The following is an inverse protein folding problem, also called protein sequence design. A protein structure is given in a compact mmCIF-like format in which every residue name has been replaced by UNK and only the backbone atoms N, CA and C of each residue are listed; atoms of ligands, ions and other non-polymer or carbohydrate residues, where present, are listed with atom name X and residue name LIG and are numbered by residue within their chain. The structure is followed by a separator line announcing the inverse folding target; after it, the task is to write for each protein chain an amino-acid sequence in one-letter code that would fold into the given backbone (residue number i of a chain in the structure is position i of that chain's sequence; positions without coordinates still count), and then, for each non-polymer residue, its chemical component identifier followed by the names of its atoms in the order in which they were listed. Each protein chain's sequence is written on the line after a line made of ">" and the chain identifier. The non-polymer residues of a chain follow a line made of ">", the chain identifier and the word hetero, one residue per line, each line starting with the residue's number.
data_IF_866604186790
#
_entry.id   IF_866604186790
#
_cell.length_a   1.000
_cell.length_b   1.000
_cell.length_c   1.000
_cell.angle_alpha   90.00
_cell.angle_beta   90.00
_cell.angle_gamma   90.00
#
_symmetry.space_group_name_H-M   'P 1'
#
loop_
_entity.id
_entity.type
_entity.pdbx_description
1 polymer ?
#
# COMPACT_ATOMS: atom_id res chain seq x y z
N UNK A 1 -33.91 -65.60 38.04
CA UNK A 1 -34.34 -65.49 36.29
C UNK A 1 -35.01 -63.89 36.36
N UNK A 2 -34.44 -62.64 35.88
CA UNK A 2 -34.78 -61.38 35.76
C UNK A 2 -35.77 -61.57 34.09
N UNK A 3 -36.45 -60.80 34.16
CA UNK A 3 -37.04 -59.16 33.58
C UNK A 3 -38.53 -59.57 33.43
N UNK A 4 -38.73 -58.42 33.51
CA UNK A 4 -40.47 -57.51 33.80
C UNK A 4 -41.09 -56.95 32.30
N UNK A 5 -42.41 -57.49 32.50
CA UNK A 5 -42.99 -56.04 32.09
C UNK A 5 -42.87 -55.05 31.10
N UNK A 6 -44.58 -55.28 30.08
CA UNK A 6 -45.70 -55.38 29.92
C UNK A 6 -46.00 -54.65 28.66
N UNK A 7 -46.98 -55.30 27.68
CA UNK A 7 -47.21 -54.83 25.88
C UNK A 7 -48.44 -55.49 26.13
N UNK A 8 -49.19 -54.30 25.47
CA UNK A 8 -50.22 -53.86 24.42
C UNK A 8 -51.99 -54.41 24.76
N UNK A 9 -52.82 -53.99 25.22
CA UNK A 9 -53.61 -53.29 24.14
C UNK A 9 -55.54 -53.11 24.50
N UNK A 10 -55.96 -51.84 24.84
CA UNK A 10 -57.27 -51.50 24.65
C UNK A 10 -57.57 -51.08 23.41
N UNK A 11 -58.91 -51.32 23.02
CA UNK A 11 -59.29 -51.18 21.95
C UNK A 11 -60.54 -49.55 21.91
N UNK A 12 -60.50 -49.20 20.81
CA UNK A 12 -62.21 -48.67 20.27
C UNK A 12 -63.08 -47.62 21.09
N UNK A 13 -63.16 -46.62 20.29
CA UNK A 13 -64.45 -45.92 20.21
C UNK A 13 -64.30 -45.01 19.67
N UNK A 14 -65.72 -44.32 18.68
CA UNK A 14 -66.19 -43.57 17.53
C UNK A 14 -66.41 -41.87 18.37
N UNK A 15 -65.87 -41.33 17.31
CA UNK A 15 -66.62 -39.63 16.91
C UNK A 15 -66.46 -38.14 17.92
N UNK A 16 -65.87 -37.60 17.75
CA UNK A 16 -66.46 -36.08 18.18
C UNK A 16 -65.86 -34.81 16.94
N UNK A 17 -66.98 -34.71 16.18
CA UNK A 17 -67.36 -33.11 15.39
C UNK A 17 -65.98 -32.33 14.45
N UNK A 18 -66.07 -32.52 13.19
CA UNK A 18 -65.79 -32.01 12.21
C UNK A 18 -65.96 -30.07 12.28
N UNK A 19 -65.17 -29.19 13.07
CA UNK A 19 -64.93 -28.11 12.20
C UNK A 19 -64.02 -26.85 13.12
N UNK A 20 -63.27 -26.84 11.82
CA UNK A 20 -62.53 -25.16 11.44
C UNK A 20 -61.81 -24.81 12.75
N UNK A 21 -60.35 -24.72 12.19
CA UNK A 21 -59.36 -23.91 12.69
C UNK A 21 -58.02 -23.53 11.88
N UNK A 22 -58.55 -22.59 11.09
CA UNK A 22 -57.53 -22.03 10.16
C UNK A 22 -55.94 -22.23 10.43
N UNK A 23 -55.05 -22.78 9.83
CA UNK A 23 -54.18 -22.57 9.94
C UNK A 23 -52.84 -22.01 8.63
N UNK A 24 -53.00 -20.82 8.77
CA UNK A 24 -51.89 -20.26 7.45
C UNK A 24 -50.68 -20.74 7.07
N UNK A 25 -50.92 -21.55 6.07
CA UNK A 25 -49.53 -22.11 5.59
C UNK A 25 -48.63 -20.87 5.50
N UNK A 26 -47.72 -20.31 6.47
CA UNK A 26 -46.50 -19.62 6.08
C UNK A 26 -45.96 -20.41 5.04
N UNK A 27 -46.08 -19.74 3.79
CA UNK A 27 -45.34 -19.90 2.90
C UNK A 27 -43.80 -19.88 3.15
N UNK A 28 -42.79 -20.29 2.67
CA UNK A 28 -41.47 -20.06 2.89
C UNK A 28 -40.93 -19.77 1.75
N UNK A 29 -40.82 -17.95 2.20
CA UNK A 29 -40.50 -17.05 1.64
C UNK A 29 -38.79 -17.60 1.47
N UNK A 30 -38.31 -18.02 0.63
CA UNK A 30 -36.76 -18.24 0.74
C UNK A 30 -36.35 -16.74 -0.07
N UNK A 31 -35.89 -16.68 0.73
CA UNK A 31 -34.82 -15.85 1.44
C UNK A 31 -33.64 -15.70 0.11
N UNK A 32 -33.64 -14.90 -0.62
CA UNK A 32 -32.33 -14.88 -1.58
C UNK A 32 -31.09 -15.45 -0.97
N UNK A 33 -30.98 -16.27 -1.03
CA UNK A 33 -29.17 -16.93 -0.04
C UNK A 33 -28.47 -15.53 -0.97
N UNK A 34 -28.17 -14.96 -0.19
CA UNK A 34 -26.65 -13.72 -0.88
C UNK A 34 -25.82 -14.73 -0.98
N UNK A 35 -25.41 -14.97 -2.38
CA UNK A 35 -24.29 -15.63 -2.87
C UNK A 35 -23.28 -14.55 -2.45
N UNK A 36 -22.75 -14.39 -1.27
CA UNK A 36 -21.28 -13.78 -0.56
C UNK A 36 -20.43 -13.92 -2.24
N UNK A 37 -20.59 -13.44 -2.55
CA UNK A 37 -18.91 -12.98 -3.75
C UNK A 37 -18.48 -13.09 -3.05
N UNK A 38 -16.76 -13.82 -2.84
CA UNK A 38 -15.79 -13.84 -1.85
C UNK A 38 -15.32 -12.02 -1.85
N UNK A 39 -15.16 -11.69 -0.71
CA UNK A 39 -14.82 -10.51 -0.60
C UNK A 39 -13.45 -10.27 -2.15
N UNK A 40 -13.43 -9.75 -3.41
CA UNK A 40 -12.21 -9.58 -4.05
C UNK A 40 -11.25 -8.36 -3.19
N UNK A 41 -10.48 -8.55 -2.82
CA UNK A 41 -9.48 -7.89 -1.88
C UNK A 41 -9.58 -6.41 -3.76
N UNK A 42 -9.35 -5.41 -3.09
CA UNK A 42 -9.18 -4.56 -4.23
C UNK A 42 -7.77 -3.81 -3.99
N UNK A 43 -6.63 -3.85 -5.14
CA UNK A 43 -5.85 -2.99 -5.36
C UNK A 43 -5.61 -1.54 -5.68
N UNK A 44 -4.82 -1.08 -5.15
CA UNK A 44 -3.71 0.32 -5.57
C UNK A 44 -2.37 -0.05 -6.09
N UNK A 45 -1.89 -0.59 -7.38
CA UNK A 45 -1.15 -0.79 -7.90
C UNK A 45 0.15 0.43 -8.76
N UNK A 46 0.92 0.90 -7.88
CA UNK A 46 1.91 2.15 -8.09
C UNK A 46 3.24 1.81 -8.53
N UNK A 47 3.30 1.51 -9.93
CA UNK A 47 4.99 1.43 -10.25
C UNK A 47 5.85 2.66 -10.49
N UNK A 48 6.48 3.11 -9.73
CA UNK A 48 7.55 4.40 -9.92
C UNK A 48 8.67 3.91 -10.36
N UNK A 49 8.74 4.88 -11.60
CA UNK A 49 10.01 4.48 -12.83
C UNK A 49 10.70 6.01 -12.62
N UNK A 50 12.02 5.91 -11.85
CA UNK A 50 12.55 6.82 -11.83
C UNK A 50 13.46 7.38 -12.77
N UNK A 51 13.72 8.22 -13.12
CA UNK A 51 15.17 8.47 -13.79
C UNK A 51 16.03 9.00 -12.47
N UNK A 52 17.63 8.16 -12.60
CA UNK A 52 18.94 8.57 -11.92
C UNK A 52 19.81 8.71 -12.62
N UNK A 53 19.31 9.56 -13.84
CA UNK A 53 20.66 10.41 -14.73
C UNK A 53 21.34 11.70 -13.50
N UNK A 54 22.80 12.20 -13.99
CA UNK A 54 22.87 12.77 -12.97
C UNK A 54 22.48 14.13 -12.47
N UNK A 55 21.39 14.75 -13.28
CA UNK A 55 20.48 15.80 -12.99
C UNK A 55 19.58 16.08 -12.05
N UNK A 56 19.16 14.38 -11.97
CA UNK A 56 17.76 14.14 -10.65
C UNK A 56 18.14 13.63 -9.19
N UNK A 57 19.04 14.29 -9.06
CA UNK A 57 19.50 14.22 -7.40
C UNK A 57 18.30 14.59 -6.63
N UNK A 58 17.76 16.01 -7.17
CA UNK A 58 16.74 16.67 -6.11
C UNK A 58 14.88 15.78 -6.14
N UNK A 59 14.89 15.31 -7.72
CA UNK A 59 13.78 14.40 -7.54
C UNK A 59 13.84 13.12 -6.46
N UNK A 60 14.92 12.41 -6.89
CA UNK A 60 15.16 11.33 -5.41
C UNK A 60 15.27 11.66 -4.51
N UNK A 61 15.71 13.20 -4.19
CA UNK A 61 15.45 13.55 -3.09
C UNK A 61 13.95 13.75 -2.54
N UNK A 62 12.97 14.59 -3.67
CA UNK A 62 11.76 14.92 -2.92
C UNK A 62 10.91 13.25 -2.85
N UNK A 63 11.48 11.95 -3.83
CA UNK A 63 10.79 11.22 -3.54
C UNK A 63 10.87 10.32 -2.08
N UNK A 64 12.10 10.22 -1.45
CA UNK A 64 12.46 10.31 0.04
C UNK A 64 12.33 10.69 0.86
N UNK A 65 11.71 12.47 0.59
CA UNK A 65 11.04 13.00 1.47
C UNK A 65 9.48 12.93 1.33
N UNK A 66 8.70 12.62 0.70
CA UNK A 66 7.72 12.10 0.38
C UNK A 66 7.01 11.43 0.01
N UNK A 67 7.58 9.71 0.09
CA UNK A 67 7.04 8.54 -0.06
C UNK A 67 5.92 8.37 1.18
N UNK A 68 6.25 8.64 2.26
CA UNK A 68 4.91 8.33 3.12
C UNK A 68 4.07 9.52 3.66
N UNK A 69 4.01 10.15 2.92
CA UNK A 69 3.14 11.53 2.89
C UNK A 69 1.89 11.04 1.67
N UNK A 70 2.82 10.55 0.52
CA UNK A 70 2.05 9.89 -0.22
C UNK A 70 1.04 8.47 0.32
N UNK A 71 1.89 7.81 0.79
CA UNK A 71 1.04 6.56 1.15
C UNK A 71 0.28 6.79 2.33
N UNK A 72 0.38 8.09 3.62
CA UNK A 72 -0.59 8.27 4.18
C UNK A 72 -2.08 8.64 3.35
N UNK A 73 -1.85 9.50 2.22
CA UNK A 73 -2.91 10.07 1.42
C UNK A 73 -3.70 9.07 1.35
N UNK A 74 -2.93 7.73 0.44
CA UNK A 74 -3.50 6.43 -0.42
C UNK A 74 -4.45 5.66 1.11
N UNK A 75 -4.14 5.60 2.39
CA UNK A 75 -4.56 5.22 3.88
C UNK A 75 -6.01 5.58 3.26
N UNK A 76 -6.55 6.99 3.06
CA UNK A 76 -7.76 7.67 3.70
C UNK A 76 -8.90 6.71 2.01
N UNK A 77 -8.04 6.13 1.07
CA UNK A 77 -8.69 5.35 0.30
C UNK A 77 -9.94 4.29 0.65
N UNK A 78 -10.78 4.72 0.23
CA UNK A 78 -11.64 3.17 0.35
C UNK A 78 -13.05 3.33 -1.17
N UNK A 79 -12.54 2.17 -1.52
CA UNK A 79 -13.56 1.43 -2.59
C UNK A 79 -14.71 0.34 -2.49
N UNK A 80 -15.99 0.87 -2.69
CA UNK A 80 -16.93 -0.09 -2.21
C UNK A 80 -17.32 -0.21 -0.95
N UNK A 81 -16.76 0.55 0.13
CA UNK A 81 -16.56 0.71 1.41
C UNK A 81 -15.83 -0.57 2.45
N UNK A 82 -14.75 -0.99 1.19
CA UNK A 82 -13.74 -1.39 1.14
C UNK A 82 -12.19 -0.52 1.28
N UNK A 83 -11.33 -0.74 2.25
CA UNK A 83 -10.01 -0.15 2.05
C UNK A 83 -9.27 -0.84 1.57
N UNK A 84 -8.46 -0.67 0.24
CA UNK A 84 -8.01 -1.22 -0.50
C UNK A 84 -6.43 -1.51 -0.11
N UNK A 85 -5.51 -2.55 -0.89
CA UNK A 85 -4.66 -3.19 -0.31
C UNK A 85 -3.22 -1.75 -1.14
N UNK A 86 -2.12 -1.65 -1.48
CA UNK A 86 -1.09 -1.11 -1.50
C UNK A 86 -0.03 -1.61 -2.18
N UNK A 87 -0.12 -1.46 -3.13
CA UNK A 87 1.73 -2.34 -3.79
C UNK A 87 2.22 -1.20 -4.58
N UNK A 88 3.52 -1.09 -4.34
CA UNK A 88 4.49 -0.50 -4.93
C UNK A 88 5.47 -1.74 -5.01
N UNK A 89 5.67 -0.57 -6.51
CA UNK A 89 7.00 -1.20 -7.34
C UNK A 89 8.11 0.24 -7.60
N UNK A 90 9.11 -0.32 -7.68
CA UNK A 90 10.29 0.47 -8.07
C UNK A 90 10.76 0.50 -9.41
N UNK A 91 11.30 0.85 -10.58
CA UNK A 91 12.36 1.26 -11.44
C UNK A 91 13.28 2.13 -11.50
N UNK A 92 14.85 2.07 -11.62
CA UNK A 92 15.22 3.24 -12.05
C UNK A 92 15.79 2.72 -13.60
N UNK A 93 16.07 4.16 -14.38
CA UNK A 93 16.18 4.56 -15.62
C UNK A 93 17.15 5.80 -15.98
N UNK A 94 17.78 5.55 -17.39
CA UNK A 94 18.74 6.33 -17.20
C UNK A 94 20.03 6.72 -16.36
N UNK A 95 20.41 5.27 -15.96
CA UNK A 95 21.76 5.77 -15.42
C UNK A 95 23.06 4.75 -16.42
N UNK A 96 23.99 5.58 -16.59
CA UNK A 96 24.83 4.94 -16.98
C UNK A 96 26.01 3.41 -16.63
N UNK A 97 25.89 3.44 -15.27
CA UNK A 97 25.93 2.34 -14.87
C UNK A 97 25.16 0.63 -14.99
N UNK A 98 24.00 1.31 -15.42
CA UNK A 98 22.99 0.44 -15.91
C UNK A 98 23.14 -0.32 -17.52
N UNK A 99 22.94 -1.69 -17.77
CA UNK A 99 23.24 -2.04 -18.99
C UNK A 99 22.44 -1.65 -20.13
N UNK A 100 23.66 -0.98 -21.05
CA UNK A 100 22.32 -0.87 -22.10
C UNK A 100 21.84 -2.13 -23.48
N UNK A 101 22.07 -2.86 -22.74
CA UNK A 101 21.58 -4.03 -23.41
C UNK A 101 20.18 -4.32 -22.89
N UNK A 102 19.90 -4.03 -21.63
CA UNK A 102 18.49 -3.70 -21.18
C UNK A 102 17.89 -2.00 -21.48
N UNK A 103 18.49 -1.86 -22.13
CA UNK A 103 18.26 0.01 -22.28
C UNK A 103 18.46 1.11 -21.39
N UNK A 104 19.22 0.91 -20.06
CA UNK A 104 19.82 1.03 -19.28
C UNK A 104 18.39 1.45 -17.75
N UNK A 105 17.62 0.31 -18.26
CA UNK A 105 16.62 0.21 -17.15
C UNK A 105 16.77 -1.43 -16.33
N UNK A 106 16.60 -0.82 -15.29
CA UNK A 106 16.65 -1.85 -13.91
C UNK A 106 14.92 -1.83 -12.82
N UNK A 107 14.41 -3.25 -12.99
CA UNK A 107 13.38 -3.45 -12.21
C UNK A 107 14.51 -3.59 -10.35
N UNK A 108 14.08 -2.86 -9.62
CA UNK A 108 14.49 -2.40 -8.37
C UNK A 108 13.99 -2.95 -7.30
N UNK A 109 12.44 -3.11 -7.45
CA UNK A 109 11.47 -3.80 -6.44
C UNK A 109 10.72 -3.92 -7.12
N UNK A 110 10.09 -5.49 -7.72
CA UNK A 110 9.09 -5.40 -8.17
C UNK A 110 7.60 -5.05 -6.94
N UNK A 111 6.28 -5.09 -7.35
CA UNK A 111 5.26 -4.87 -6.64
C UNK A 111 5.04 -5.65 -5.43
N UNK A 112 5.70 -4.70 -4.09
CA UNK A 112 5.24 -5.75 -2.72
C UNK A 112 4.65 -4.21 -1.99
N UNK A 113 3.86 -4.63 -0.93
CA UNK A 113 3.04 -3.99 0.25
C UNK A 113 3.96 -3.91 1.43
N UNK A 114 5.42 -4.80 1.60
CA UNK A 114 6.54 -3.98 2.32
C UNK A 114 7.21 -2.64 2.09
N UNK A 115 6.40 -1.48 2.69
CA UNK A 115 6.93 -0.63 2.69
C UNK A 115 8.57 -0.23 2.89
N UNK A 116 9.31 -1.05 3.48
CA UNK A 116 10.37 -0.75 4.43
C UNK A 116 11.25 -1.08 3.33
N UNK A 117 11.07 -2.31 2.52
CA UNK A 117 11.53 -2.39 1.36
C UNK A 117 11.61 -1.27 0.19
N UNK A 118 10.57 -0.83 0.23
CA UNK A 118 10.47 0.35 -1.19
C UNK A 118 10.97 1.32 -0.39
N UNK A 119 11.38 2.14 0.69
CA UNK A 119 12.19 2.85 1.51
C UNK A 119 13.50 2.61 1.38
N UNK A 120 14.16 1.44 2.19
CA UNK A 120 15.39 1.02 1.75
C UNK A 120 15.80 1.13 0.36
N UNK A 121 15.27 0.99 -0.71
CA UNK A 121 15.98 0.73 -1.87
C UNK A 121 15.97 2.20 -2.71
N UNK A 122 14.77 3.10 -2.40
CA UNK A 122 14.66 4.44 -2.60
C UNK A 122 15.49 5.36 -2.09
N UNK A 123 16.08 5.06 -0.49
CA UNK A 123 17.26 5.84 0.07
C UNK A 123 18.65 5.04 -0.91
N UNK A 124 18.83 4.06 -1.37
CA UNK A 124 19.98 3.58 -1.75
C UNK A 124 20.18 4.19 -2.97
N UNK A 125 19.36 4.44 -3.84
CA UNK A 125 19.81 4.80 -5.09
C UNK A 125 20.64 5.90 -5.18
N UNK A 126 20.74 6.26 -6.23
CA UNK A 126 21.98 7.49 -6.84
C UNK A 126 22.17 7.55 -8.08
N UNK A 127 22.74 8.91 -8.21
CA UNK A 127 22.68 9.44 -9.77
C UNK A 127 23.51 8.92 -10.67
N UNK A 128 23.78 9.05 -11.96
CA UNK A 128 25.27 8.30 -12.74
C UNK A 128 24.26 9.16 -14.09
N UNK A 129 25.12 9.85 -15.08
CA UNK A 129 24.44 10.34 -16.29
C UNK A 129 24.02 9.08 -17.25
N UNK A 130 23.39 9.29 -17.95
CA UNK A 130 23.27 8.45 -18.81
C UNK A 130 21.46 9.22 -20.26
N UNK A 131 21.18 7.70 -20.73
CA UNK A 131 20.28 8.11 -21.85
C UNK A 131 18.88 7.64 -21.16
N UNK A 132 17.58 8.70 -21.05
CA UNK A 132 16.25 8.01 -20.48
C UNK A 132 15.53 7.77 -21.18
N UNK A 133 15.45 6.06 -21.36
CA UNK A 133 14.53 5.61 -22.32
C UNK A 133 12.94 5.37 -22.08
N UNK A 134 12.18 6.24 -21.63
CA UNK A 134 11.11 6.34 -21.35
C UNK A 134 10.03 5.09 -21.50
N UNK A 135 9.91 5.13 -23.14
CA UNK A 135 9.17 3.80 -23.63
C UNK A 135 10.09 2.67 -23.18
N UNK A 136 11.17 2.16 -23.02
CA UNK A 136 11.54 1.05 -22.58
C UNK A 136 11.54 0.34 -21.11
N UNK A 137 11.74 1.39 -20.31
CA UNK A 137 10.86 1.43 -19.23
C UNK A 137 9.29 1.43 -18.81
N UNK A 138 8.54 1.75 -19.72
CA UNK A 138 7.61 1.43 -19.50
C UNK A 138 7.06 -0.07 -19.90
N UNK A 139 7.50 -0.10 -20.69
CA UNK A 139 7.45 -1.33 -21.55
C UNK A 139 7.64 -2.52 -20.74
N UNK A 140 9.10 -2.35 -20.27
CA UNK A 140 9.94 -3.48 -19.00
C UNK A 140 9.01 -3.49 -18.10
N UNK A 141 8.47 -2.23 -17.53
CA UNK A 141 7.29 -2.18 -16.33
C UNK A 141 5.82 -3.42 -16.41
N UNK A 142 5.39 -3.31 -17.56
CA UNK A 142 4.04 -3.66 -18.40
C UNK A 142 4.55 -4.75 -18.44
N UNK A 143 5.59 -5.79 -18.98
CA UNK A 143 6.32 -7.10 -18.82
C UNK A 143 6.30 -7.70 -18.17
N UNK A 144 7.39 -7.27 -16.95
CA UNK A 144 7.78 -7.54 -15.75
C UNK A 144 7.23 -8.01 -14.43
N UNK A 145 6.32 -6.81 -14.27
CA UNK A 145 5.43 -6.97 -13.15
C UNK A 145 4.07 -6.82 -13.06
N UNK A 146 3.82 -8.19 -12.12
CA UNK A 146 2.10 -8.62 -11.73
C UNK A 146 1.12 -7.07 -12.22
N UNK A 147 0.78 -6.73 -12.79
CA UNK A 147 -0.36 -6.11 -12.53
C UNK A 147 -1.94 -6.44 -12.13
N UNK A 148 -1.91 -7.99 -11.95
CA UNK A 148 -3.28 -8.21 -11.56
C UNK A 148 -4.00 -8.42 -12.76
N UNK A 149 -4.77 -9.00 -12.73
CA UNK A 149 -6.38 -9.22 -13.51
C UNK A 149 -7.84 -8.72 -12.82
N UNK A 150 -7.79 -7.86 -11.94
CA UNK A 150 -9.12 -7.44 -11.96
C UNK A 150 -8.98 -6.21 -12.64
N UNK A 151 -10.26 -5.69 -12.77
CA UNK A 151 -10.71 -4.38 -13.52
C UNK A 151 -11.09 -3.12 -12.34
N UNK A 152 -11.16 -3.56 -11.41
CA UNK A 152 -11.36 -2.69 -10.43
C UNK A 152 -10.20 -1.74 -9.71
N UNK A 153 -9.15 -2.62 -9.42
CA UNK A 153 -8.10 -2.56 -9.05
C UNK A 153 -7.46 -1.15 -9.99
N UNK A 154 -7.11 -0.21 -9.41
CA UNK A 154 -6.13 0.87 -9.38
C UNK A 154 -4.37 1.01 -9.97
N UNK A 155 -4.52 0.48 -11.22
CA UNK A 155 -3.34 0.60 -11.75
C UNK A 155 -2.54 1.43 -12.51
N UNK A 156 -1.22 2.18 -11.86
CA UNK A 156 -0.97 3.50 -12.71
C UNK A 156 0.88 3.36 -12.31
N UNK A 157 1.06 4.01 -13.10
CA UNK A 157 2.94 4.21 -13.59
C UNK A 157 2.44 5.63 -13.69
N UNK A 158 3.98 5.89 -12.35
CA UNK A 158 4.46 7.26 -12.47
C UNK A 158 5.89 7.48 -13.23
N UNK A 159 6.05 7.96 -13.72
CA UNK A 159 7.26 7.98 -14.59
C UNK A 159 7.82 9.59 -14.20
N UNK A 160 9.01 10.09 -14.17
CA UNK A 160 9.70 11.04 -13.26
C UNK A 160 11.01 11.46 -14.17
N UNK A 161 11.33 12.59 -15.15
CA UNK A 161 12.92 12.39 -15.92
C UNK A 161 12.42 13.76 -16.21
N UNK A 162 13.42 14.19 -17.16
CA UNK A 162 14.09 15.23 -17.12
C UNK A 162 14.44 15.17 -19.08
N UNK A 163 14.50 14.44 -19.67
CA UNK A 163 14.77 14.15 -21.15
C UNK A 163 13.42 14.26 -22.05
N UNK A 164 13.67 14.24 -23.81
CA UNK A 164 12.91 14.02 -24.34
C UNK A 164 11.98 12.80 -24.16
N UNK A 165 10.79 12.21 -24.10
CA UNK A 165 10.02 11.31 -23.75
C UNK A 165 10.06 10.26 -25.00
N UNK A 166 11.03 10.44 -26.18
CA UNK A 166 10.62 10.01 -27.32
C UNK A 166 12.19 9.15 -27.70
N UNK A 167 13.39 9.35 -26.47
CA UNK A 167 14.05 8.52 -26.51
C UNK A 167 14.30 7.24 -26.40
N UNK A 168 15.23 6.36 -26.84
CA UNK A 168 15.30 5.15 -27.13
C UNK A 168 14.57 4.18 -28.46
N UNK A 169 14.89 2.95 -28.47
CA UNK A 169 14.31 2.07 -29.64
C UNK A 169 12.74 2.04 -29.39
N UNK A 170 12.40 2.00 -27.72
CA UNK A 170 11.17 1.53 -28.14
C UNK A 170 10.21 2.86 -27.75
N UNK A 171 8.90 2.92 -28.85
CA UNK A 171 8.73 3.90 -28.99
C UNK A 171 7.20 4.12 -27.64
N UNK A 172 7.42 5.13 -27.28
CA UNK A 172 6.44 5.49 -26.33
C UNK A 172 4.76 5.30 -26.36
N UNK A 173 4.28 5.60 -27.75
CA UNK A 173 3.57 5.30 -28.28
C UNK A 173 2.92 3.97 -27.93
N UNK A 174 3.43 3.14 -28.63
CA UNK A 174 3.28 1.04 -28.83
C UNK A 174 3.74 1.21 -27.11
N UNK A 175 4.29 1.54 -26.65
CA UNK A 175 4.67 1.60 -24.98
C UNK A 175 3.10 1.54 -24.02
N UNK A 176 2.73 2.95 -24.50
CA UNK A 176 1.10 3.53 -24.08
C UNK A 176 0.21 2.94 -24.56
N UNK A 177 -0.08 2.06 -25.54
CA UNK A 177 -1.11 1.04 -26.07
C UNK A 177 -1.27 0.41 -25.38
N UNK A 178 -0.01 -0.17 -25.03
CA UNK A 178 -0.14 -1.52 -24.42
C UNK A 178 -0.77 -0.74 -23.13
N UNK A 179 -0.20 -0.28 -22.15
CA UNK A 179 -0.62 -0.18 -21.01
C UNK A 179 -1.70 0.25 -20.87
N UNK A 180 -2.88 0.70 -22.07
CA UNK A 180 -3.97 1.04 -21.51
C UNK A 180 -4.49 -0.29 -21.90
N UNK A 181 -4.22 -1.31 -23.15
CA UNK A 181 -4.66 -2.57 -23.39
C UNK A 181 -4.99 -3.06 -21.80
N UNK A 182 -3.61 -2.94 -21.49
CA UNK A 182 -3.82 -3.41 -19.50
C UNK A 182 -4.30 -3.15 -18.51
N UNK A 183 -5.25 -1.96 -18.86
CA UNK A 183 -5.82 -1.06 -17.88
C UNK A 183 -5.30 -0.28 -16.89
N UNK A 184 -3.71 0.29 -17.46
CA UNK A 184 -2.40 0.76 -16.76
C UNK A 184 -2.60 2.34 -17.33
N UNK A 185 -2.94 3.06 -16.20
CA UNK A 185 -3.07 4.74 -16.60
C UNK A 185 -1.43 5.06 -16.51
N UNK A 186 -0.61 5.73 -17.57
CA UNK A 186 0.83 6.40 -17.38
C UNK A 186 0.82 7.84 -16.81
N UNK A 187 1.02 8.20 -15.78
CA UNK A 187 1.18 9.53 -15.51
C UNK A 187 2.62 9.71 -15.38
N UNK A 188 2.77 11.30 -16.06
CA UNK A 188 4.16 11.70 -16.48
C UNK A 188 4.51 12.85 -15.55
N UNK A 189 5.71 13.06 -15.24
CA UNK A 189 6.12 13.87 -14.13
C UNK A 189 7.84 14.67 -15.26
N UNK A 190 7.24 15.68 -15.21
CA UNK A 190 8.74 16.77 -16.27
C UNK A 190 9.00 17.08 -15.14
N UNK A 191 10.82 16.85 -15.00
CA UNK A 191 11.61 17.44 -14.06
C UNK A 191 11.91 18.62 -14.33
N UNK A 192 11.32 19.73 -14.63
CA UNK A 192 11.26 20.85 -15.60
C UNK A 192 10.63 22.03 -16.05
N UNK A 193 10.71 23.12 -17.18
CA UNK A 193 9.22 23.73 -17.26
C UNK A 193 8.22 23.17 -18.09
N UNK A 194 7.25 23.56 -17.37
CA UNK A 194 6.02 22.93 -18.01
C UNK A 194 5.89 22.72 -19.48
N UNK A 195 6.15 23.94 -20.61
CA UNK A 195 6.05 24.32 -21.61
C UNK A 195 7.31 22.92 -22.70
N UNK A 196 8.32 22.97 -21.93
CA UNK A 196 9.22 21.93 -22.17
C UNK A 196 8.85 20.33 -22.34
N UNK A 197 8.61 20.08 -21.22
CA UNK A 197 7.75 18.67 -20.76
C UNK A 197 6.80 18.69 -22.41
N UNK A 198 5.57 19.13 -22.52
CA UNK A 198 4.75 19.28 -23.62
C UNK A 198 5.61 19.07 -24.88
N UNK A 199 6.46 20.23 -25.10
CA UNK A 199 7.09 20.01 -26.71
C UNK A 199 8.05 18.72 -26.38
N UNK A 200 8.53 18.09 -26.00
CA UNK A 200 9.05 16.67 -25.58
C UNK A 200 8.57 15.79 -24.88
N UNK A 201 7.05 16.15 -25.70
CA UNK A 201 6.30 14.26 -25.43
C UNK A 201 5.87 14.12 -24.64
N UNK A 202 6.48 14.69 -22.85
CA UNK A 202 5.79 14.14 -21.76
C UNK A 202 4.15 14.37 -21.70
N UNK A 203 3.37 15.74 -22.26
CA UNK A 203 2.53 15.37 -21.90
C UNK A 203 1.28 14.45 -22.96
N UNK A 204 2.03 14.30 -24.10
CA UNK A 204 1.40 13.59 -24.94
C UNK A 204 1.21 11.50 -24.35
N UNK A 205 2.28 11.33 -23.99
CA UNK A 205 2.90 10.16 -23.15
C UNK A 205 1.70 9.55 -22.25
N UNK A 206 1.48 10.95 -21.25
CA UNK A 206 0.52 10.93 -20.53
C UNK A 206 -1.07 10.42 -20.67
N UNK A 207 -2.04 11.48 -21.95
CA UNK A 207 -2.83 11.50 -22.48
C UNK A 207 -3.18 10.21 -23.13
N UNK A 208 -2.25 9.55 -23.98
CA UNK A 208 -2.64 8.43 -24.05
C UNK A 208 -2.67 7.50 -23.33
N UNK A 209 -2.99 7.50 -22.64
CA UNK A 209 -3.12 6.36 -21.22
C UNK A 209 -4.67 7.13 -20.70
N UNK A 210 -4.76 8.12 -20.55
CA UNK A 210 -5.83 9.00 -19.67
C UNK A 210 -4.94 8.87 -18.38
N UNK A 211 -3.67 9.56 -18.41
CA UNK A 211 -3.36 9.95 -17.50
C UNK A 211 -3.13 11.44 -17.63
N UNK A 212 -2.48 12.00 -16.25
CA UNK A 212 -2.47 13.37 -15.85
C UNK A 212 -0.65 13.70 -16.59
N UNK A 213 -0.33 14.67 -17.18
CA UNK A 213 0.75 15.23 -17.24
C UNK A 213 1.10 16.38 -16.20
N UNK A 214 2.50 16.13 -15.62
CA UNK A 214 2.83 17.25 -14.66
C UNK A 214 4.05 17.52 -14.61
N UNK A 215 4.72 19.44 -14.30
CA UNK A 215 5.48 19.30 -14.08
C UNK A 215 6.37 20.15 -12.54
N UNK A 216 7.06 19.37 -12.28
CA UNK A 216 7.80 20.01 -10.92
C UNK A 216 9.02 20.65 -11.26
N UNK A 217 9.60 21.32 -10.14
CA UNK A 217 10.51 21.86 -9.68
C UNK A 217 11.34 20.60 -8.96
N UNK A 218 11.83 19.53 -9.61
CA UNK A 218 12.65 18.53 -8.52
C UNK A 218 13.70 19.01 -7.53
N UNK A 219 14.10 20.45 -7.66
CA UNK A 219 15.09 21.08 -6.91
C UNK A 219 14.32 21.93 -5.65
N UNK A 220 12.85 22.36 -5.90
CA UNK A 220 12.28 22.63 -4.28
C UNK A 220 12.35 22.02 -3.40
N UNK A 221 12.54 22.62 -2.45
CA UNK A 221 12.65 21.71 -1.14
C UNK A 221 11.30 21.33 -0.70
N UNK A 222 11.06 20.82 0.12
CA UNK A 222 9.60 20.54 0.40
C UNK A 222 9.30 21.19 2.14
N UNK A 223 8.66 22.39 2.13
CA UNK A 223 8.23 23.61 3.28
C UNK A 223 7.46 22.10 4.12
N UNK A 224 8.22 22.63 5.60
CA UNK A 224 7.96 21.97 6.98
C UNK A 224 7.25 23.07 7.18
N UNK A 225 5.66 22.27 7.68
CA UNK A 225 4.84 23.62 8.50
C UNK A 225 4.66 22.28 9.97
N UNK A 226 5.44 23.35 10.90
CA UNK A 226 5.92 22.50 12.17
C UNK A 226 4.54 22.51 13.02
N UNK A 227 4.13 21.55 13.12
CA UNK A 227 2.61 20.98 13.81
C UNK A 227 2.83 20.90 15.20
N UNK A 228 2.25 21.49 16.19
CA UNK A 228 2.04 20.74 17.97
C UNK A 228 1.68 19.77 18.10
N UNK A 229 1.78 18.86 17.05
CA UNK A 229 1.02 17.54 17.01
C UNK A 229 2.40 16.69 16.68
N UNK A 230 3.40 17.12 16.52
CA UNK A 230 4.73 16.18 16.02
C UNK A 230 5.00 15.36 16.57
N UNK A 231 5.65 16.11 18.05
CA UNK A 231 6.41 15.15 19.39
C UNK A 231 5.50 14.66 19.87
N UNK A 232 4.49 14.27 19.75
CA UNK A 232 3.76 13.27 21.00
C UNK A 232 3.65 12.30 19.62
N UNK A 233 3.50 12.33 17.93
CA UNK A 233 3.50 11.64 17.21
C UNK A 233 4.96 10.75 17.53
N UNK A 234 6.17 11.35 17.28
CA UNK A 234 7.20 11.12 17.43
C UNK A 234 7.67 9.89 18.51
N UNK A 235 6.63 10.28 19.75
CA UNK A 235 6.91 9.57 20.81
C UNK A 235 5.79 8.17 21.32
N UNK A 236 5.18 7.94 20.29
CA UNK A 236 3.85 7.45 20.06
C UNK A 236 5.18 6.12 18.76
N UNK A 237 5.59 6.89 18.28
CA UNK A 237 6.48 5.98 17.10
C UNK A 237 7.55 4.63 18.25
N UNK A 238 7.92 5.57 19.17
CA UNK A 238 9.43 5.01 19.41
C UNK A 238 8.65 3.75 20.21
N UNK A 239 7.07 4.13 21.19
CA UNK A 239 6.47 3.16 21.90
C UNK A 239 6.02 1.86 20.82
N UNK A 240 5.16 2.15 19.14
CA UNK A 240 4.67 1.42 18.68
C UNK A 240 6.24 0.44 18.09
N UNK A 241 7.36 1.03 17.72
CA UNK A 241 8.56 0.21 17.66
C UNK A 241 8.74 -1.03 18.48
N UNK A 242 8.06 -0.88 20.00
CA UNK A 242 8.48 -1.93 21.01
C UNK A 242 7.27 -2.86 20.99
N UNK A 243 5.80 -2.97 20.00
CA UNK A 243 5.39 -3.42 19.78
C UNK A 243 5.48 -4.90 19.11
N UNK A 244 6.91 -4.58 17.94
CA UNK A 244 7.30 -5.23 16.84
C UNK A 244 7.60 -6.41 17.69
N UNK A 245 6.99 -7.70 17.43
CA UNK A 245 7.98 -9.49 17.85
C UNK A 245 8.45 -10.35 16.49
N UNK A 246 9.55 -10.00 16.52
CA UNK A 246 10.27 -10.76 15.09
C UNK A 246 9.98 -12.32 14.99
N UNK A 247 9.61 -12.93 13.56
CA UNK A 247 9.73 -14.33 13.47
C UNK A 247 10.23 -14.45 12.08
N UNK A 248 10.74 -15.97 12.26
CA UNK A 248 11.57 -16.28 11.38
C UNK A 248 12.80 -16.37 10.61
N UNK A 249 13.22 -16.57 9.02
CA UNK A 249 14.41 -16.37 9.33
C UNK A 249 15.29 -14.64 8.99
N UNK A 250 14.09 -14.04 8.31
CA UNK A 250 14.34 -12.46 8.13
C UNK A 250 14.21 -11.71 9.09
N UNK A 251 13.74 -12.12 10.17
CA UNK A 251 12.65 -11.79 11.82
C UNK A 251 13.77 -10.26 11.74
N UNK A 252 14.76 -10.93 12.42
CA UNK A 252 15.83 -9.76 12.95
C UNK A 252 16.45 -8.72 11.93
N UNK A 253 16.67 -9.13 10.65
CA UNK A 253 16.56 -8.15 9.66
C UNK A 253 15.38 -7.28 9.25
N UNK A 254 14.51 -7.66 9.36
CA UNK A 254 13.53 -7.01 8.69
C UNK A 254 13.08 -6.08 10.02
N UNK A 255 13.08 -6.45 11.10
CA UNK A 255 12.98 -5.27 12.37
C UNK A 255 14.02 -4.17 12.39
N UNK A 256 15.51 -4.93 12.03
CA UNK A 256 16.52 -4.04 11.96
C UNK A 256 16.09 -3.03 10.58
N UNK A 257 15.66 -3.12 9.45
CA UNK A 257 15.62 -2.52 8.36
C UNK A 257 14.40 -1.35 8.81
N UNK A 258 13.44 -1.97 9.66
CA UNK A 258 12.17 -1.09 10.24
C UNK A 258 13.07 0.34 10.76
N UNK A 259 13.98 -0.21 11.70
CA UNK A 259 14.67 1.11 12.66
C UNK A 259 15.80 1.79 11.71
N UNK A 260 16.14 1.33 10.44
CA UNK A 260 16.72 2.01 9.84
C UNK A 260 15.94 2.63 9.04
N UNK A 261 14.99 2.33 8.59
CA UNK A 261 14.00 3.40 7.92
C UNK A 261 13.60 4.60 8.99
N UNK A 262 12.98 4.31 9.96
CA UNK A 262 13.09 5.27 10.83
C UNK A 262 13.75 6.38 11.18
N UNK A 263 14.80 5.37 11.46
CA UNK A 263 16.47 6.90 10.88
C UNK A 263 16.95 7.65 9.99
N UNK A 264 16.51 6.77 8.64
CA UNK A 264 16.22 7.75 7.43
C UNK A 264 15.50 8.95 7.38
N UNK A 265 13.97 8.53 7.61
CA UNK A 265 12.66 9.00 7.63
C UNK A 265 13.41 10.84 8.41
N UNK A 266 13.77 10.14 9.73
CA UNK A 266 14.20 11.50 10.57
C UNK A 266 15.80 11.78 10.12
N UNK A 267 16.55 11.68 9.43
CA UNK A 267 17.56 12.11 9.13
C UNK A 267 17.26 12.88 7.75
N UNK A 268 16.00 12.89 7.34
CA UNK A 268 15.39 14.00 6.06
C UNK A 268 14.89 15.06 7.04
N UNK A 269 13.61 15.20 7.55
CA UNK A 269 13.44 15.76 8.27
C UNK A 269 12.44 15.28 9.56
N UNK A 270 12.21 16.03 10.69
CA UNK A 270 11.19 15.95 11.40
C UNK A 270 9.41 15.55 11.02
N UNK A 271 9.22 16.62 9.65
CA UNK A 271 7.78 16.11 8.79
C UNK A 271 8.29 14.88 8.48
N UNK A 272 9.28 13.98 8.17
CA UNK A 272 9.51 13.04 7.58
C UNK A 272 8.50 11.78 8.26
N UNK A 273 10.18 12.06 9.20
CA UNK A 273 9.94 10.94 10.86
C UNK A 273 8.28 11.11 11.36
N UNK A 274 7.49 12.32 10.99
CA UNK A 274 6.03 12.12 11.63
C UNK A 274 5.19 11.25 10.81
N UNK A 275 5.09 11.48 9.23
CA UNK A 275 4.98 11.43 8.19
C UNK A 275 5.12 9.68 7.86
N UNK A 276 6.26 8.97 8.21
CA UNK A 276 6.56 7.67 8.88
C UNK A 276 5.78 6.61 9.34
N UNK A 277 5.54 7.32 10.71
CA UNK A 277 4.52 7.49 11.70
C UNK A 277 3.26 6.80 11.84
N UNK A 278 2.55 8.18 11.06
CA UNK A 278 1.58 7.98 10.65
C UNK A 278 1.07 7.20 9.82
N UNK A 279 1.56 6.54 8.71
CA UNK A 279 2.14 5.46 7.67
C UNK A 279 2.37 4.37 8.99
N UNK A 280 2.93 3.74 9.77
CA UNK A 280 3.03 2.75 10.49
C UNK A 280 2.01 2.74 11.31
N UNK A 281 0.85 3.52 11.70
CA UNK A 281 -0.56 3.88 12.30
C UNK A 281 -1.47 3.46 11.37
N UNK A 282 -1.34 3.26 10.17
CA UNK A 282 -2.58 3.11 9.12
C UNK A 282 -2.61 1.49 8.81
N UNK A 283 -3.27 1.00 8.29
CA UNK A 283 -3.56 -0.60 7.46
C UNK A 283 -2.76 -0.70 6.43
N UNK A 284 -2.04 0.27 5.65
CA UNK A 284 -1.02 -0.32 4.52
C UNK A 284 0.11 -0.65 5.56
N UNK A 285 0.69 -0.36 6.10
CA UNK A 285 2.13 -0.59 6.69
C UNK A 285 1.85 -2.24 7.64
N UNK A 286 2.26 -3.21 6.37
CA UNK A 286 1.87 -4.64 6.68
C UNK A 286 3.20 -5.54 6.64
N UNK A 287 3.23 -6.09 7.64
CA UNK A 287 4.45 -6.92 8.20
C UNK A 287 4.50 -8.42 8.58
N UNK A 288 3.39 -9.06 8.55
CA UNK A 288 3.20 -10.35 8.31
C UNK A 288 4.05 -11.18 8.05
N UNK A 289 4.97 -11.16 6.81
CA UNK A 289 6.10 -12.08 6.48
C UNK A 289 7.06 -12.50 7.83
N UNK A 290 6.92 -11.33 8.84
CA UNK A 290 7.94 -10.77 9.84
C UNK A 290 7.62 -10.73 11.06
N UNK A 291 6.79 -10.20 11.30
CA UNK A 291 5.74 -9.65 12.87
C UNK A 291 5.03 -10.64 12.89
N UNK A 292 5.30 -11.05 14.47
CA UNK A 292 3.58 -12.33 14.82
C UNK A 292 2.51 -11.42 15.19
N UNK A 293 2.39 -10.16 15.32
CA UNK A 293 1.28 -9.72 16.03
C UNK A 293 0.95 -9.27 14.15
N UNK A 294 1.30 -8.78 13.66
CA UNK A 294 0.48 -8.63 12.09
C UNK A 294 0.46 -10.14 11.33
N UNK A 295 1.66 -11.39 11.67
CA UNK A 295 0.99 -12.84 11.01
C UNK A 295 -0.22 -13.37 11.71
N UNK A 296 -0.44 -13.08 12.60
CA UNK A 296 -0.95 -13.71 12.98
C UNK A 296 -2.63 -13.08 13.39
N UNK A 297 -3.23 -11.85 12.49
CA UNK A 297 -3.78 -11.22 12.17
C UNK A 297 -4.22 -11.50 10.43
N UNK A 298 -2.98 -11.69 9.93
CA UNK A 298 -3.22 -11.50 8.21
C UNK A 298 -2.65 -13.05 7.70
N UNK A 299 -2.39 -13.47 8.16
CA UNK A 299 -2.36 -14.97 7.31
C UNK A 299 -3.03 -16.02 8.01
N UNK A 300 -4.25 -16.16 7.14
CA UNK A 300 -5.06 -17.68 7.14
C UNK A 300 -4.08 -18.27 7.35
N UNK A 301 -5.08 -19.08 8.66
CA UNK A 301 -4.56 -20.58 9.23
C UNK A 301 -3.21 -20.33 9.53
N UNK A 302 -2.63 -19.67 10.35
CA UNK A 302 -1.32 -19.09 11.11
C UNK A 302 -1.24 -19.93 12.29
N UNK A 303 -0.55 -20.98 12.43
CA UNK A 303 0.46 -21.87 13.37
C UNK A 303 1.66 -21.26 14.10
N UNK A 304 1.64 -21.15 15.28
CA UNK A 304 2.85 -21.09 15.87
C UNK A 304 3.30 -22.03 16.25
N UNK A 305 2.95 -23.25 15.96
CA UNK A 305 3.62 -24.47 16.34
C UNK A 305 4.57 -24.96 15.14
N UNK A 306 4.45 -24.03 14.28
CA UNK A 306 5.24 -24.14 12.99
C UNK A 306 6.71 -22.83 13.16
N UNK A 307 6.63 -22.53 13.77
CA UNK A 307 7.71 -21.61 14.41
C UNK A 307 9.31 -22.10 15.05
N UNK A 308 9.73 -22.03 14.43
CA UNK A 308 11.38 -22.69 14.56
C UNK A 308 11.54 -21.81 16.21
N UNK A 309 12.37 -22.00 17.32
CA UNK A 309 12.71 -21.44 18.52
C UNK A 309 13.83 -20.84 18.02
N UNK A 310 15.00 -21.01 17.40
CA UNK A 310 15.74 -19.89 16.96
C UNK A 310 15.18 -18.71 16.49
N UNK A 311 14.40 -18.89 15.94
CA UNK A 311 13.79 -17.81 14.42
C UNK A 311 13.35 -17.22 15.35
N UNK A 312 12.70 -16.78 16.88
CA UNK A 312 12.51 -15.84 17.68
C UNK A 312 13.22 -15.42 18.50
N UNK A 313 12.54 -13.99 18.68
CA UNK A 313 13.60 -13.04 20.00
C UNK A 313 13.87 -14.38 20.87
N UNK A 314 14.66 -13.97 21.77
CA UNK A 314 15.77 -14.59 22.54
C UNK A 314 14.82 -14.43 23.83
N UNK A 315 14.14 -13.88 24.02
CA UNK A 315 13.59 -13.29 25.06
C UNK A 315 12.31 -14.57 25.18
N UNK A 316 11.74 -15.16 24.45
CA UNK A 316 10.88 -15.93 23.64
C UNK A 316 11.20 -17.54 23.20
N UNK A 317 12.56 -17.70 22.98
CA UNK A 317 13.25 -18.76 22.82
C UNK A 317 12.46 -19.77 23.46
N UNK A 318 12.93 -20.11 24.87
CA UNK A 318 12.55 -20.69 25.76
C UNK A 318 11.32 -21.07 26.22
N UNK A 319 9.98 -20.18 25.18
CA UNK A 319 8.97 -20.08 26.08
C UNK A 319 8.19 -20.98 25.30
N UNK A 320 7.06 -21.15 26.00
CA UNK A 320 5.69 -22.07 25.46
C UNK A 320 5.38 -21.85 24.50
N UNK A 321 3.86 -22.45 23.43
CA UNK A 321 3.21 -21.62 22.52
C UNK A 321 2.38 -20.87 22.94
N UNK A 322 1.49 -21.21 24.39
CA UNK A 322 0.73 -20.36 24.77
C UNK A 322 1.13 -18.70 25.48
N UNK A 323 2.46 -19.27 26.01
CA UNK A 323 3.16 -17.87 26.85
C UNK A 323 3.76 -17.21 25.59
N UNK A 324 4.33 -17.53 24.11
CA UNK A 324 4.15 -16.66 23.12
C UNK A 324 2.75 -16.17 22.57
N UNK A 325 1.91 -16.65 22.33
CA UNK A 325 0.30 -16.43 22.27
C UNK A 325 -0.32 -15.03 23.35
N UNK A 326 0.14 -15.57 24.45
CA UNK A 326 -0.46 -14.38 25.45
C UNK A 326 0.72 -13.12 25.42
N UNK A 327 1.76 -13.32 25.12
CA UNK A 327 2.83 -12.23 25.11
C UNK A 327 2.28 -11.10 23.13
N UNK A 328 1.91 -12.07 21.99
CA UNK A 328 1.58 -11.30 21.28
C UNK A 328 0.97 -10.38 21.52
N UNK A 329 -0.30 -11.42 22.29
CA UNK A 329 -1.82 -10.53 22.55
C UNK A 329 -1.64 -9.76 23.39
N UNK A 330 -0.59 -9.26 24.25
CA UNK A 330 -0.26 -8.36 25.46
C UNK A 330 0.10 -7.14 23.98
N UNK A 331 1.37 -7.36 22.99
CA UNK A 331 1.49 -6.60 21.74
C UNK A 331 0.59 -6.09 20.94
N UNK A 332 -0.35 -6.86 20.96
CA UNK A 332 -1.19 -6.01 19.94
C UNK A 332 -2.24 -5.52 20.57
N UNK A 333 -2.99 -5.35 21.64
CA UNK A 333 -3.58 -4.68 22.53
C UNK A 333 -2.95 -3.62 22.63
N UNK A 334 -1.50 -3.41 22.44
CA UNK A 334 -0.69 -1.90 22.86
C UNK A 334 -0.51 -1.31 21.88
N UNK A 335 -0.61 -2.21 20.97
CA UNK A 335 -0.49 -1.55 19.53
C UNK A 335 -1.38 -0.52 18.84
N UNK A 336 -2.66 -1.48 19.30
CA UNK A 336 -4.01 -1.24 18.78
C UNK A 336 -4.18 0.06 19.19
N UNK A 337 -4.08 0.34 20.58
CA UNK A 337 -4.33 1.42 21.51
C UNK A 337 -3.10 2.80 21.22
N UNK A 338 -1.96 2.21 20.71
CA UNK A 338 -0.99 3.62 20.00
C UNK A 338 -1.48 3.98 18.59
N UNK A 339 -2.07 2.99 17.50
CA UNK A 339 -2.28 3.11 16.21
C UNK A 339 -3.66 4.02 16.80
N UNK A 340 -4.41 3.72 17.55
CA UNK A 340 -5.94 4.61 17.52
C UNK A 340 -5.48 6.06 17.91
N UNK A 341 -4.25 6.63 18.53
CA UNK A 341 -3.84 7.51 19.03
C UNK A 341 -2.99 8.12 18.18
N UNK A 342 -2.22 7.37 16.97
CA UNK A 342 -1.60 7.96 16.33
C UNK A 342 -2.91 8.34 14.95
N UNK A 343 -4.00 7.76 14.71
CA UNK A 343 -4.71 8.34 13.80
C UNK A 343 -5.48 9.30 14.31
N UNK A 344 -5.81 9.27 15.56
CA UNK A 344 -6.54 10.72 15.98
C UNK A 344 -5.67 12.34 16.24
N UNK A 345 -4.20 11.69 16.11
CA UNK A 345 -3.52 13.00 16.20
C UNK A 345 -3.04 13.45 15.12
N UNK A 346 -2.97 12.74 13.62
CA UNK A 346 -2.41 12.58 12.64
C UNK A 346 -3.75 13.33 12.01
N UNK A 347 -5.10 13.18 12.28
CA UNK A 347 -6.18 14.07 11.54
C UNK A 347 -6.19 15.33 12.38
N UNK A 348 -6.35 15.45 13.31
CA UNK A 348 -5.70 17.59 14.02
C UNK A 348 -4.17 17.99 13.26
N UNK A 349 -3.29 16.87 13.09
CA UNK A 349 -2.11 17.47 11.99
C UNK A 349 -2.89 18.33 10.90
N UNK A 350 -3.27 17.26 10.48
CA UNK A 350 -3.56 17.18 8.95
C UNK A 350 -5.08 18.68 8.67
N UNK A 351 -5.36 18.86 9.76
CA UNK A 351 -6.28 19.67 9.59
C UNK A 351 -5.25 21.16 10.09
N UNK A 352 -4.37 21.16 11.18
CA UNK A 352 -3.44 21.92 11.72
C UNK A 352 -2.87 22.58 10.15
N UNK A 353 -2.21 21.75 9.02
CA UNK A 353 -1.45 22.38 8.23
C UNK A 353 -2.51 22.58 6.85
N UNK A 354 -3.63 22.16 6.67
CA UNK A 354 -4.19 22.57 5.59
C UNK A 354 -4.98 23.81 6.01
N UNK A 355 -5.11 24.53 7.30
CA UNK A 355 -5.10 25.68 7.59
C UNK A 355 -4.63 26.89 7.43
N UNK A 356 -3.26 26.19 7.63
CA UNK A 356 -1.83 26.75 7.50
C UNK A 356 -1.27 27.07 6.36
N UNK A 357 -1.65 26.41 5.51
CA UNK A 357 -1.38 26.21 3.98
C UNK A 357 -1.53 27.79 2.78
N UNK A 358 -0.93 28.48 2.45
CA UNK A 358 -1.24 29.24 1.00
C UNK A 358 -0.73 28.08 0.07
N UNK A 359 -2.15 28.43 -0.89
CA UNK A 359 -2.06 27.59 -2.28
C UNK A 359 -0.53 27.88 -3.00
N UNK A 360 0.48 26.88 -2.60
CA UNK A 360 1.64 26.57 -4.12
C UNK A 360 2.43 25.46 -3.32
N UNK A 361 2.03 24.37 -4.26
CA UNK A 361 2.95 23.02 -4.62
C UNK A 361 2.88 22.72 -5.54
N UNK A 362 3.58 22.65 -6.47
CA UNK A 362 4.19 21.99 -7.79
C UNK A 362 5.16 21.01 -7.15
N UNK A 363 4.99 20.39 -6.07
CA UNK A 363 5.68 19.16 -5.68
C UNK A 363 5.56 17.77 -5.78
N UNK A 364 6.16 16.93 -5.83
CA UNK A 364 5.97 15.50 -6.58
C UNK A 364 4.91 14.82 -5.87
N UNK A 365 4.76 15.27 -4.67
CA UNK A 365 3.49 14.58 -3.67
C UNK A 365 2.27 15.14 -4.43
N UNK A 366 1.94 16.43 -4.33
CA UNK A 366 0.68 16.91 -4.46
C UNK A 366 0.56 16.48 -6.42
N UNK A 367 1.64 16.31 -6.82
CA UNK A 367 0.94 15.76 -8.09
C UNK A 367 0.98 14.29 -8.49
N UNK A 368 1.20 13.77 -7.76
CA UNK A 368 0.97 12.20 -8.00
C UNK A 368 -0.31 12.04 -6.73
N UNK A 369 -0.82 12.72 -5.90
CA UNK A 369 -1.90 12.60 -4.90
C UNK A 369 -2.87 12.79 -5.85
N UNK A 370 -3.28 14.35 -6.92
CA UNK A 370 -3.85 14.57 -7.79
C UNK A 370 -4.43 13.99 -8.84
N UNK A 371 -3.39 12.92 -8.87
CA UNK A 371 -3.62 12.33 -10.13
C UNK A 371 -4.07 10.81 -9.76
N UNK A 372 -3.74 10.37 -8.47
CA UNK A 372 -4.54 9.52 -8.46
C UNK A 372 -5.98 9.50 -7.78
N UNK A 373 -6.26 10.52 -7.36
CA UNK A 373 -7.79 11.07 -6.81
C UNK A 373 -8.91 10.81 -7.90
N UNK A 374 -7.90 11.63 -9.03
CA UNK A 374 -8.46 11.85 -10.28
C UNK A 374 -9.18 10.58 -11.13
N UNK A 375 -7.93 9.66 -11.05
CA UNK A 375 -8.08 8.52 -11.62
C UNK A 375 -8.73 7.12 -10.66
N UNK A 376 -8.51 7.84 -9.57
CA UNK A 376 -9.73 6.46 -8.49
C UNK A 376 -10.90 6.87 -8.75
N UNK A 377 -11.26 8.40 -8.37
CA UNK A 377 -12.69 8.66 -8.79
C UNK A 377 -13.69 7.53 -10.18
N UNK A 378 -13.29 7.65 -11.09
CA UNK A 378 -13.30 6.98 -12.17
C UNK A 378 -13.78 5.01 -11.70
N UNK A 379 -13.09 5.05 -10.46
CA UNK A 379 -13.25 3.43 -10.14
C UNK A 379 -14.05 3.52 -8.74
N UNK A 380 -14.41 4.78 -8.49
CA UNK A 380 -15.57 4.44 -7.84
C UNK A 380 -14.60 4.47 -6.09
N UNK A 381 -13.63 4.68 -6.10
CA UNK A 381 -12.51 4.77 -5.03
C UNK A 381 -13.04 6.45 -4.85
N UNK A 382 -13.12 6.37 -3.02
CA UNK A 382 -13.50 7.78 -2.25
C UNK A 382 -12.05 8.29 -1.08
N UNK A 383 -12.27 9.21 -0.52
CA UNK A 383 -11.49 9.95 0.45
C UNK A 383 -12.16 10.33 1.28
N UNK A 384 -12.53 9.83 2.80
CA UNK A 384 -13.17 10.26 3.72
C UNK A 384 -12.51 10.06 5.29
#
# INVERSE_FOLDING_TARGET
>A
MKTLKTILLLMAIISAFSCKAETKKKIAINEPIETINPIKEHYIRVALLLDTSNSMDGLIDQAKAQLWEIVNELSYATCKNQRPNLQIALYEYGNDNLSSNNGYVRKIVAFTDDLDDISKELFSLTTNGGNEYCGTVIQASLDNLDWGSNADDLKMIFIAGNEPFTQGNVNYRDASIHAKEKGVVVNTIFCGDYSQGVSSSWKEGAQLTYGDYMSINHNQQTVHIASPYDDILLQLNIKLNKTYVYYGQQGNRKMAMQQEQDSNAAGYSKANAVSRTVTKGSHLYKNSTWDLVDAEEEIEDFSFDEIKKEELPDHLKDKSVEEIKSYVEIQRKERERIQKEITALSKKRKDFITQSEKENSNALESAMIQAIKKQAEKKNYTWN
#
